data_IF_236634576513
#
_entry.id   IF_236634576513
#
_cell.length_a   1.000
_cell.length_b   1.000
_cell.length_c   1.000
_cell.angle_alpha   90.00
_cell.angle_beta   90.00
_cell.angle_gamma   90.00
#
_symmetry.space_group_name_H-M   'P 1'
#
loop_
_entity.id
_entity.type
_entity.pdbx_description
1 polymer ?
#
# COMPACT_ATOMS: atom_id res chain seq x y z
N UNK A 1 11.00 -5.51 15.49
CA UNK A 1 10.87 -4.72 14.63
C UNK A 1 9.52 -5.09 13.07
N UNK A 2 8.91 -3.66 13.03
CA UNK A 2 7.84 -4.93 12.10
C UNK A 2 8.89 -4.72 10.70
N UNK A 3 8.49 -5.60 10.23
CA UNK A 3 9.27 -6.41 8.80
C UNK A 3 9.08 -5.67 7.50
N UNK A 4 9.49 -4.71 7.06
CA UNK A 4 8.81 -3.36 5.61
C UNK A 4 8.61 -4.72 4.45
N UNK A 5 9.62 -5.56 4.67
CA UNK A 5 9.06 -6.74 3.40
C UNK A 5 7.95 -7.14 2.99
N UNK A 6 7.38 -8.01 4.33
CA UNK A 6 6.06 -8.45 4.99
C UNK A 6 5.14 -7.35 5.32
N UNK A 7 5.65 -6.05 5.71
CA UNK A 7 4.09 -5.31 4.96
C UNK A 7 4.14 -4.51 3.35
N UNK A 8 5.17 -4.70 2.73
CA UNK A 8 4.71 -4.57 1.46
C UNK A 8 4.35 -5.84 0.70
N UNK A 9 4.60 -7.13 1.19
CA UNK A 9 3.90 -7.93 0.48
C UNK A 9 2.74 -7.69 0.72
N UNK A 10 2.13 -7.89 2.31
CA UNK A 10 0.84 -7.65 3.15
C UNK A 10 -0.44 -6.21 1.41
N UNK A 11 0.50 -5.12 1.51
CA UNK A 11 -0.24 -4.30 0.70
C UNK A 11 -0.56 -4.74 -0.43
N UNK A 12 0.53 -5.44 -1.28
CA UNK A 12 0.61 -5.88 -2.47
C UNK A 12 -0.62 -6.88 -2.83
N UNK A 13 -0.81 -7.86 -1.68
CA UNK A 13 -2.22 -8.91 -1.70
C UNK A 13 -3.16 -8.02 -1.59
N UNK A 14 -3.36 -7.18 -0.84
CA UNK A 14 -4.90 -6.88 -0.69
C UNK A 14 -5.18 -6.07 -2.01
N UNK A 15 -3.98 -4.99 -3.12
CA UNK A 15 -4.20 -4.63 -4.32
C UNK A 15 -4.93 -5.28 -5.53
N UNK A 16 -4.05 -6.56 -5.49
CA UNK A 16 -4.16 -7.53 -6.03
C UNK A 16 -5.64 -8.18 -5.84
N UNK A 17 -5.97 -8.46 -4.81
CA UNK A 17 -7.61 -8.68 -4.14
C UNK A 17 -8.46 -8.31 -4.76
N UNK A 18 -7.86 -7.07 -4.42
CA UNK A 18 -8.97 -5.24 -4.49
C UNK A 18 -9.04 -5.62 -6.34
N UNK A 19 -8.29 -5.76 -7.04
CA UNK A 19 -8.77 -5.50 -8.68
C UNK A 19 -9.21 -6.72 -9.25
N UNK A 20 -9.12 -8.05 -8.71
CA UNK A 20 -9.42 -9.01 -8.80
C UNK A 20 -11.40 -9.03 -8.52
N UNK A 21 -11.39 -8.54 -7.62
CA UNK A 21 -13.20 -8.09 -7.27
C UNK A 21 -13.36 -7.31 -8.37
N UNK A 22 -12.72 -6.20 -8.08
CA UNK A 22 -13.61 -4.77 -8.82
C UNK A 22 -13.19 -5.43 -10.68
N UNK A 23 -12.85 -6.33 -11.43
CA UNK A 23 -12.91 -7.00 -12.46
C UNK A 23 -14.40 -7.70 -12.52
N UNK A 24 -14.64 -8.14 -11.87
CA UNK A 24 -15.56 -8.81 -11.68
C UNK A 24 -17.29 -7.77 -11.85
N UNK A 25 -16.84 -7.01 -11.70
CA UNK A 25 -17.83 -5.38 -11.80
C UNK A 25 -19.79 -5.82 -11.63
N UNK A 26 -19.52 -7.04 -10.50
CA UNK A 26 -20.46 -6.90 -9.64
C UNK A 26 -21.02 -6.34 -8.22
N UNK A 27 -19.60 -5.99 -7.82
CA UNK A 27 -19.62 -5.52 -6.23
C UNK A 27 -19.26 -4.24 -6.68
N UNK A 28 -19.87 -3.12 -5.52
CA UNK A 28 -19.56 -1.88 -5.26
C UNK A 28 -18.07 -1.89 -4.72
N UNK A 29 -17.38 -0.66 -5.06
CA UNK A 29 -16.26 -0.37 -3.92
C UNK A 29 -15.96 -0.66 -2.67
N UNK A 30 -17.14 0.19 -1.68
CA UNK A 30 -17.44 0.22 -0.76
C UNK A 30 -17.52 -1.52 -0.15
N UNK A 31 -18.11 -1.88 -0.77
CA UNK A 31 -18.50 -3.97 -0.11
C UNK A 31 -17.20 -4.61 -0.78
N UNK A 32 -16.41 -3.66 -1.68
CA UNK A 32 -15.31 -4.42 -1.57
C UNK A 32 -13.95 -4.27 -0.47
N UNK A 33 -13.85 -2.84 -0.61
CA UNK A 33 -13.39 -2.27 1.09
C UNK A 33 -13.73 -3.04 2.05
N UNK A 34 -14.97 -3.71 2.01
CA UNK A 34 -15.42 -4.29 3.75
C UNK A 34 -15.06 -5.70 3.97
N UNK A 35 -14.99 -6.22 2.51
CA UNK A 35 -14.86 -7.74 2.39
C UNK A 35 -13.32 -7.72 2.74
N UNK A 36 -12.45 -6.79 1.97
CA UNK A 36 -11.00 -7.27 1.94
C UNK A 36 -10.99 -6.87 3.73
N UNK A 37 -11.25 -5.77 4.28
CA UNK A 37 -11.51 -5.04 5.84
C UNK A 37 -12.09 -6.54 6.61
N UNK A 38 -12.98 -7.33 6.49
CA UNK A 38 -12.93 -8.26 7.44
C UNK A 38 -11.71 -9.77 7.05
N UNK A 39 -11.89 -9.93 5.47
CA UNK A 39 -10.14 -10.82 5.32
C UNK A 39 -8.96 -10.32 5.46
N UNK A 40 -8.47 -9.32 5.95
CA UNK A 40 -7.18 -9.01 6.83
C UNK A 40 -7.24 -8.32 7.80
N UNK A 41 -7.88 -8.48 8.43
CA UNK A 41 -8.16 -7.62 10.02
C UNK A 41 -7.41 -6.18 9.92
N UNK A 42 -8.17 -5.35 8.70
CA UNK A 42 -8.08 -4.23 9.03
C UNK A 42 -9.12 -3.05 8.86
N UNK A 43 -9.15 -2.04 9.70
CA UNK A 43 -10.39 -0.88 8.96
C UNK A 43 -10.55 -0.51 7.68
N UNK A 44 -12.12 -0.47 7.03
CA UNK A 44 -12.03 -0.20 5.74
C UNK A 44 -11.10 0.74 5.32
N UNK A 45 -10.74 1.82 6.14
CA UNK A 45 -10.03 3.20 5.57
C UNK A 45 -9.00 2.73 5.46
N UNK A 46 -8.31 1.78 6.16
CA UNK A 46 -6.98 1.68 6.06
C UNK A 46 -6.60 0.26 4.72
N UNK A 47 -7.63 -0.21 4.07
CA UNK A 47 -7.72 -0.64 2.88
C UNK A 47 -7.67 0.00 1.77
N UNK A 48 -9.02 0.82 1.94
CA UNK A 48 -8.87 2.40 1.21
C UNK A 48 -7.48 3.20 0.76
N UNK A 49 -6.80 3.52 1.59
CA UNK A 49 -5.39 3.99 1.76
C UNK A 49 -4.32 3.36 1.06
N UNK A 50 -4.27 1.63 0.97
CA UNK A 50 -3.67 0.52 0.56
C UNK A 50 -4.00 0.99 -0.83
N UNK A 51 -5.12 0.86 -1.61
CA UNK A 51 -5.46 0.24 -2.22
C UNK A 51 -5.81 1.95 -3.51
N UNK A 52 -5.62 2.83 -3.04
CA UNK A 52 -5.34 3.94 -3.53
C UNK A 52 -3.96 4.61 -3.13
N UNK A 53 -3.07 4.12 -2.68
CA UNK A 53 -1.61 4.01 -2.92
C UNK A 53 -1.19 5.65 -1.93
N UNK A 54 -1.92 5.88 -0.84
CA UNK A 54 -1.39 6.86 -0.33
C UNK A 54 0.19 6.27 1.23
N UNK A 55 0.24 5.50 0.96
CA UNK A 55 1.32 4.70 1.20
C UNK A 55 2.85 4.79 0.16
N UNK A 56 2.30 4.90 -0.81
CA UNK A 56 3.16 4.66 -2.09
C UNK A 56 3.48 6.64 -2.04
N UNK A 57 2.26 7.28 -2.54
CA UNK A 57 2.86 8.55 -2.52
C UNK A 57 3.44 8.81 -1.34
N UNK A 58 3.83 8.65 0.09
CA UNK A 58 4.65 8.55 1.35
C UNK A 58 5.79 8.09 1.20
N UNK A 59 6.17 6.97 0.74
CA UNK A 59 7.22 6.67 0.36
C UNK A 59 7.92 7.26 -0.54
N UNK A 60 7.51 8.01 -1.38
CA UNK A 60 7.69 8.79 -2.68
C UNK A 60 8.27 9.75 -2.20
N UNK A 61 7.79 10.70 -1.41
CA UNK A 61 8.05 12.11 -0.53
C UNK A 61 9.16 11.47 0.58
N UNK A 62 8.76 10.25 0.88
CA UNK A 62 10.35 10.61 2.08
C UNK A 62 11.72 9.80 1.31
N UNK A 63 11.53 9.36 -0.21
CA UNK A 63 12.86 9.11 -0.94
C UNK A 63 13.51 10.46 -1.55
N UNK A 64 12.50 10.93 -1.71
CA UNK A 64 12.83 12.84 -2.19
C UNK A 64 13.71 13.73 -0.73
N UNK A 65 12.99 13.64 0.16
CA UNK A 65 13.78 14.60 1.05
C UNK A 65 14.88 13.47 1.84
N UNK A 66 15.55 12.71 1.02
CA UNK A 66 16.74 12.39 1.46
C UNK A 66 18.06 12.90 0.99
N UNK A 67 18.58 13.68 1.28
CA UNK A 67 19.68 14.58 0.44
C UNK A 67 20.45 13.31 0.04
N UNK A 68 21.01 13.42 -1.75
CA UNK A 68 22.31 12.30 -2.35
C UNK A 68 23.34 12.59 -1.01
N UNK A 69 23.46 11.33 -0.48
CA UNK A 69 24.68 11.06 -0.15
C UNK A 69 25.82 11.99 -0.61
N UNK A 70 26.46 13.00 -0.04
CA UNK A 70 27.91 13.53 -0.77
C UNK A 70 28.80 12.42 -0.50
N UNK A 71 29.19 11.84 -1.70
CA UNK A 71 30.29 11.05 -1.89
C UNK A 71 31.38 11.95 -1.38
N UNK A 72 32.05 11.68 -0.60
CA UNK A 72 33.37 11.92 0.18
C UNK A 72 33.81 11.58 -1.21
N UNK A 73 34.47 12.60 -2.14
CA UNK A 73 35.56 12.95 -2.98
C UNK A 73 37.02 12.43 -2.25
N UNK A 74 37.73 11.46 -1.91
CA UNK A 74 38.60 11.52 -1.08
C UNK A 74 40.03 11.80 -1.95
N UNK A 75 40.13 12.96 -1.78
CA UNK A 75 41.04 13.18 -2.97
C UNK A 75 42.88 12.83 -2.23
#
# INVERSE_FOLDING_TARGET
>A
MRDRRQQQAKENAIKTDYENMARQKIYSRVYICDQLSLKYHLQPSTVERIVWGEYDTRRAREAARRPPTQQRVAA
#
